data_IF_800759867766
#
_entry.id   IF_800759867766
#
_cell.length_a   1.000
_cell.length_b   1.000
_cell.length_c   1.000
_cell.angle_alpha   90.00
_cell.angle_beta   90.00
_cell.angle_gamma   90.00
#
_symmetry.space_group_name_H-M   'P 1'
#
loop_
_entity.id
_entity.type
_entity.pdbx_description
1 polymer ?
#
# COMPACT_ATOMS: atom_id res chain seq x y z
N UNK A 1 2.35 -15.01 -12.70
CA UNK A 1 3.12 -14.22 -11.64
C UNK A 1 2.46 -12.98 -11.86
N UNK A 2 2.12 -12.02 -10.74
CA UNK A 2 1.29 -10.85 -10.94
C UNK A 2 1.80 -9.78 -10.05
N UNK A 3 2.05 -8.30 -10.32
CA UNK A 3 2.56 -7.29 -9.25
C UNK A 3 0.71 -6.82 -8.73
N UNK A 4 1.18 -6.70 -7.19
CA UNK A 4 0.08 -6.51 -6.55
C UNK A 4 0.41 -5.12 -5.97
N UNK A 5 -1.00 -4.47 -5.62
CA UNK A 5 -1.28 -3.09 -5.19
C UNK A 5 -1.91 -3.26 -3.87
N UNK A 6 -1.88 -1.98 -3.27
CA UNK A 6 -2.95 -1.23 -1.85
C UNK A 6 -3.99 -1.88 -2.47
N UNK A 7 -5.19 -2.03 -3.76
CA UNK A 7 -6.36 -2.64 -3.74
C UNK A 7 -6.48 -4.21 -3.91
N UNK A 8 -5.59 -4.74 -4.56
CA UNK A 8 -5.66 -5.88 -4.34
C UNK A 8 -5.64 -6.70 -3.23
N UNK A 9 -4.76 -6.01 -2.26
CA UNK A 9 -4.90 -6.33 -0.47
C UNK A 9 -6.41 -5.78 0.01
N UNK A 10 -6.94 -4.81 -0.48
CA UNK A 10 -8.11 -4.00 0.25
C UNK A 10 -8.79 -5.42 -0.28
N UNK A 11 -9.23 -5.90 -1.78
CA UNK A 11 -10.43 -6.41 -1.94
C UNK A 11 -9.99 -8.04 -1.24
N UNK A 12 -8.67 -8.82 -1.60
CA UNK A 12 -8.62 -9.97 -1.50
C UNK A 12 -8.33 -9.91 0.30
N UNK A 13 -7.87 -9.07 0.85
CA UNK A 13 -7.57 -9.60 2.03
C UNK A 13 -8.56 -8.83 2.77
N UNK A 14 -8.97 -7.55 2.69
CA UNK A 14 -9.70 -7.33 3.51
C UNK A 14 -10.93 -6.94 3.35
N UNK A 15 -11.40 -7.29 2.15
CA UNK A 15 -13.08 -7.32 1.73
C UNK A 15 -13.85 -6.55 1.34
N UNK A 16 -12.88 -5.07 1.02
CA UNK A 16 -13.69 -3.72 0.71
C UNK A 16 -13.29 -3.96 -0.75
N UNK A 17 -13.80 -2.05 -1.42
CA UNK A 17 -13.51 -2.23 -2.67
C UNK A 17 -12.74 -1.14 -3.27
N UNK A 18 -11.98 0.06 -1.77
CA UNK A 18 -11.25 0.67 -1.98
C UNK A 18 -10.24 0.59 -1.26
N UNK A 19 -9.31 1.20 -1.94
CA UNK A 19 -7.68 1.81 -0.67
C UNK A 19 -8.43 2.92 0.39
N UNK A 20 -9.59 3.69 -0.38
CA UNK A 20 -9.66 4.59 1.15
C UNK A 20 -10.47 3.88 2.26
N UNK A 21 -11.42 2.99 1.78
CA UNK A 21 -12.30 2.19 2.32
C UNK A 21 -11.16 1.00 3.26
N UNK A 22 -10.38 0.89 2.50
CA UNK A 22 -9.11 0.05 3.54
C UNK A 22 -8.38 0.68 4.87
N UNK A 23 -8.03 1.81 4.28
CA UNK A 23 -7.54 2.64 5.36
C UNK A 23 -8.37 3.14 6.55
N UNK A 24 -9.79 3.35 6.03
CA UNK A 24 -11.28 3.84 7.24
C UNK A 24 -11.01 2.74 7.61
N UNK A 25 -11.02 1.01 6.87
CA UNK A 25 -11.48 0.10 8.06
C UNK A 25 -10.21 0.10 9.00
N UNK A 26 -8.96 0.12 9.35
CA UNK A 26 -7.87 0.17 9.50
C UNK A 26 -8.46 1.14 10.83
N UNK A 27 -8.49 2.34 10.34
CA UNK A 27 -8.54 3.63 11.39
C UNK A 27 -9.51 3.03 12.06
N UNK A 28 -11.16 2.35 12.02
CA UNK A 28 -11.73 1.77 13.05
C UNK A 28 -11.35 0.99 13.56
N UNK A 29 -10.64 -0.09 13.08
CA UNK A 29 -9.74 -0.95 13.93
C UNK A 29 -9.05 -1.04 14.74
N UNK A 30 -8.08 0.21 14.91
CA UNK A 30 -7.20 0.80 15.56
C UNK A 30 -8.18 1.99 16.49
N UNK A 31 -8.97 2.05 16.73
CA UNK A 31 -9.58 3.05 17.76
C UNK A 31 -10.57 1.97 18.21
N UNK A 32 -11.04 0.80 17.85
CA UNK A 32 -11.48 -0.64 18.68
C UNK A 32 -10.53 -0.88 19.35
N UNK A 33 -9.11 -0.78 19.53
CA UNK A 33 -7.99 -1.44 20.36
C UNK A 33 -7.73 0.12 20.81
N UNK A 34 -8.61 1.03 21.02
CA UNK A 34 -8.02 2.25 22.06
C UNK A 34 -6.60 3.16 21.51
N UNK A 35 -6.51 2.99 20.26
CA UNK A 35 -5.60 3.66 19.66
C UNK A 35 -6.02 4.81 18.85
N UNK A 36 -6.80 5.90 18.92
CA UNK A 36 -7.04 6.77 18.05
C UNK A 36 -5.91 7.59 17.17
N UNK A 37 -6.50 6.90 16.02
CA UNK A 37 -5.83 7.31 14.39
C UNK A 37 -6.43 8.08 13.57
N UNK A 38 -6.14 9.68 13.77
CA UNK A 38 -6.90 10.40 12.62
C UNK A 38 -6.30 10.16 11.10
N UNK A 39 -7.28 10.12 10.45
CA UNK A 39 -6.53 9.96 8.89
C UNK A 39 -7.78 11.21 8.23
N UNK A 40 -7.22 11.97 7.41
CA UNK A 40 -7.43 13.15 6.56
C UNK A 40 -7.38 12.84 5.01
N UNK A 41 -8.63 12.65 4.28
CA UNK A 41 -8.34 12.20 3.06
C UNK A 41 -8.41 12.94 2.03
N UNK A 42 -8.31 14.57 2.40
CA UNK A 42 -7.59 15.76 1.58
C UNK A 42 -5.97 15.10 1.28
N UNK A 43 -5.28 14.87 0.32
CA UNK A 43 -4.37 14.43 0.31
C UNK A 43 -3.00 16.23 0.71
N UNK A 44 -2.00 16.13 1.98
CA UNK A 44 -1.51 17.07 1.77
C UNK A 44 0.00 16.79 2.08
N UNK A 45 0.99 17.89 1.32
CA UNK A 45 2.42 17.66 1.73
C UNK A 45 3.18 16.87 0.75
N UNK A 46 3.85 16.73 0.88
CA UNK A 46 5.30 16.33 -0.68
C UNK A 46 5.06 15.24 -0.96
N UNK A 47 4.54 14.57 -2.38
CA UNK A 47 4.35 13.23 -2.89
C UNK A 47 5.73 12.24 -2.59
N UNK A 48 5.07 10.88 -2.66
CA UNK A 48 5.90 9.71 -1.85
C UNK A 48 6.15 9.40 -3.34
N UNK A 49 7.09 9.31 -4.01
CA UNK A 49 7.45 8.32 -5.12
C UNK A 49 7.03 6.72 -4.63
N UNK A 50 6.66 5.97 -5.36
CA UNK A 50 6.27 4.78 -5.70
C UNK A 50 7.59 3.24 -6.03
N UNK A 51 7.67 2.92 -5.42
CA UNK A 51 8.59 2.03 -6.18
C UNK A 51 8.32 0.54 -6.06
N UNK A 52 8.65 -0.75 -6.72
CA UNK A 52 7.97 -1.78 -6.56
C UNK A 52 9.69 -3.10 -5.83
N UNK A 53 8.75 -3.73 -4.92
CA UNK A 53 9.62 -4.30 -4.02
C UNK A 53 8.85 -5.56 -4.00
N UNK A 54 9.64 -6.77 -4.22
CA UNK A 54 8.81 -8.44 -4.21
C UNK A 54 7.38 -8.47 -4.92
N UNK A 55 7.61 -7.95 -6.23
CA UNK A 55 6.27 -7.91 -7.06
C UNK A 55 5.10 -7.16 -6.33
N UNK A 56 5.49 -5.70 -5.24
CA UNK A 56 4.42 -5.43 -4.68
C UNK A 56 4.91 -3.75 -5.05
N UNK A 57 3.94 -2.85 -5.28
CA UNK A 57 3.81 -1.59 -5.10
C UNK A 57 3.71 -1.00 -3.90
N UNK A 58 5.10 -0.42 -3.63
CA UNK A 58 5.25 0.26 -2.28
C UNK A 58 5.34 1.99 -2.30
N UNK A 59 5.30 1.99 -1.14
CA UNK A 59 5.92 3.53 -0.89
C UNK A 59 6.44 3.80 0.93
N UNK A 60 7.54 4.51 0.68
CA UNK A 60 8.34 4.34 1.95
C UNK A 60 7.99 5.87 2.52
N UNK A 61 8.07 5.58 3.79
CA UNK A 61 7.74 7.07 4.67
C UNK A 61 9.10 6.90 5.43
N UNK A 62 9.05 8.55 5.63
CA UNK A 62 10.56 9.03 6.50
C UNK A 62 10.52 8.22 7.81
N UNK A 63 9.25 7.67 8.39
CA UNK A 63 9.93 7.07 9.45
C UNK A 63 10.34 5.52 9.72
N UNK A 64 10.57 5.44 8.36
CA UNK A 64 11.46 3.64 7.79
C UNK A 64 10.60 2.94 7.64
N UNK A 65 8.74 3.09 7.91
CA UNK A 65 7.69 2.25 7.49
C UNK A 65 7.52 2.35 5.97
N UNK A 66 6.89 1.47 5.54
CA UNK A 66 6.73 0.95 4.21
C UNK A 66 5.20 0.37 3.79
N UNK A 67 4.63 1.35 2.87
CA UNK A 67 2.89 0.55 2.80
C UNK A 67 2.86 0.38 0.92
N UNK A 68 1.84 -0.57 1.03
CA UNK A 68 1.59 -0.87 -0.37
C UNK A 68 0.26 0.55 -0.84
N UNK A 69 0.90 0.57 -1.88
CA UNK A 69 0.50 1.87 -2.88
C UNK A 69 -0.79 1.21 -3.75
N UNK A 70 -1.46 1.86 -4.81
CA UNK A 70 -2.21 1.50 -5.60
C UNK A 70 -2.30 3.18 -7.06
N UNK A 71 -1.97 2.96 -7.72
CA UNK A 71 -2.06 3.45 -9.33
C UNK A 71 -3.68 4.34 -9.32
N UNK A 72 -4.49 3.73 -9.28
CA UNK A 72 -5.48 4.50 -9.72
C UNK A 72 -6.27 5.06 -8.38
N UNK A 73 -5.93 4.90 -7.07
CA UNK A 73 -5.79 5.84 -6.00
C UNK A 73 -4.50 5.93 -5.28
N UNK A 74 -3.88 6.84 -5.79
CA UNK A 74 -2.80 7.53 -4.95
C UNK A 74 -2.68 7.85 -4.17
N UNK A 75 -2.88 7.46 -3.25
CA UNK A 75 -2.82 8.03 -1.64
C UNK A 75 -2.20 7.12 -0.96
N UNK A 76 -1.45 7.57 0.20
CA UNK A 76 -0.24 7.29 1.06
C UNK A 76 -0.95 7.42 2.70
N UNK A 77 -0.89 6.86 2.78
CA UNK A 77 -1.12 6.71 4.72
C UNK A 77 -0.14 5.95 5.65
N UNK A 78 0.98 6.02 6.34
CA UNK A 78 1.38 5.29 6.90
C UNK A 78 1.07 4.51 8.49
N UNK A 79 0.69 3.24 8.67
CA UNK A 79 0.32 2.77 10.17
C UNK A 79 1.20 2.70 10.63
N UNK A 80 2.86 2.77 10.51
CA UNK A 80 3.80 2.91 11.58
C UNK A 80 3.90 4.30 12.06
N UNK A 81 3.19 5.19 11.63
CA UNK A 81 3.44 7.00 12.33
C UNK A 81 2.03 7.67 12.38
N UNK A 82 1.10 7.35 11.46
CA UNK A 82 0.32 7.71 11.63
C UNK A 82 0.03 8.82 10.37
N UNK A 83 0.84 9.29 10.01
CA UNK A 83 1.28 10.46 9.07
C UNK A 83 1.59 11.70 9.64
N UNK A 84 2.39 11.24 11.06
CA UNK A 84 2.29 12.60 11.64
C UNK A 84 2.55 13.55 11.00
N UNK A 85 3.65 13.80 10.40
CA UNK A 85 4.07 15.21 9.65
C UNK A 85 3.20 15.65 8.65
N UNK A 86 2.14 14.94 8.39
CA UNK A 86 0.84 15.81 7.80
C UNK A 86 -0.32 15.84 8.59
N UNK A 87 -0.24 15.75 10.11
CA UNK A 87 -1.05 15.33 11.06
C UNK A 87 -2.21 14.86 10.89
N UNK A 88 -2.26 13.41 10.45
CA UNK A 88 -3.28 12.36 9.67
C UNK A 88 -3.80 12.66 8.46
N UNK A 89 -3.30 13.44 7.44
CA UNK A 89 -3.59 13.51 6.22
C UNK A 89 -2.93 12.70 5.24
N UNK A 90 -3.19 11.98 4.34
CA UNK A 90 -3.35 11.52 3.66
C UNK A 90 -1.96 11.84 2.82
N UNK A 91 -0.84 10.96 1.87
CA UNK A 91 -0.11 12.12 1.09
C UNK A 91 -0.34 11.62 -0.44
N UNK A 92 0.02 12.69 -1.52
CA UNK A 92 -0.13 12.11 -2.61
C UNK A 92 1.07 11.27 -2.81
N UNK A 93 0.96 10.37 -4.14
CA UNK A 93 2.07 9.07 -4.30
C UNK A 93 2.52 9.46 -6.02
N UNK A 94 3.69 9.31 -6.03
CA UNK A 94 4.26 9.56 -6.93
C UNK A 94 4.58 8.36 -8.53
N UNK A 95 3.85 7.54 -8.83
CA UNK A 95 4.12 6.65 -9.61
C UNK A 95 5.17 6.93 -10.98
N UNK A 96 6.28 6.09 -11.48
CA UNK A 96 7.60 6.09 -12.42
C UNK A 96 6.12 6.42 -13.84
N UNK A 97 6.42 7.19 -14.78
CA UNK A 97 5.74 7.48 -16.09
C UNK A 97 5.81 5.98 -17.05
N UNK A 98 6.53 5.11 -16.87
CA UNK A 98 6.79 4.24 -17.78
C UNK A 98 6.60 2.92 -17.01
N UNK A 99 5.55 2.72 -15.91
CA UNK A 99 5.02 1.99 -14.69
C UNK A 99 5.18 0.56 -15.25
N UNK A 100 4.60 0.76 -16.46
CA UNK A 100 4.02 -0.92 -17.08
C UNK A 100 5.36 -1.76 -17.80
N UNK A 101 6.09 -0.38 -18.41
CA UNK A 101 7.50 -1.42 -18.85
C UNK A 101 7.90 -1.91 -17.52
N UNK A 102 8.04 -1.30 -16.39
CA UNK A 102 8.63 -1.93 -15.30
C UNK A 102 8.23 -2.79 -14.76
N UNK A 103 6.30 -3.02 -14.86
CA UNK A 103 6.15 -4.38 -14.36
C UNK A 103 6.18 -5.40 -15.26
N UNK A 104 6.30 -5.03 -16.27
CA UNK A 104 6.39 -6.24 -17.74
C UNK A 104 8.26 -6.87 -17.67
N UNK A 105 9.01 -5.99 -17.46
CA UNK A 105 10.10 -6.10 -16.95
C UNK A 105 10.64 -6.89 -15.59
N UNK A 106 9.97 -6.93 -14.74
CA UNK A 106 9.74 -7.56 -13.11
C UNK A 106 9.02 -8.88 -13.54
N UNK A 107 7.91 -9.07 -14.35
CA UNK A 107 7.02 -10.91 -14.72
C UNK A 107 8.56 -11.31 -15.34
N UNK A 108 8.85 -10.92 -16.25
CA UNK A 108 10.15 -11.76 -16.89
C UNK A 108 10.94 -12.40 -16.31
N UNK A 109 11.43 -11.66 -14.80
CA UNK A 109 12.61 -12.58 -14.10
C UNK A 109 12.54 -13.63 -13.12
N UNK A 110 12.88 -14.48 -13.48
CA UNK A 110 12.34 -16.24 -12.77
C UNK A 110 12.78 -16.02 -11.04
N UNK A 111 11.40 -16.15 -10.46
CA UNK A 111 11.05 -15.90 -9.21
C UNK A 111 11.58 -17.91 -8.56
N UNK A 112 12.87 -16.97 -8.01
CA UNK A 112 12.92 -19.06 -7.17
C UNK A 112 12.49 -18.68 -5.69
N UNK A 113 11.21 -19.23 -5.99
CA UNK A 113 10.35 -19.39 -4.75
C UNK A 113 11.08 -20.17 -3.48
N UNK A 114 12.36 -19.89 -2.68
CA UNK A 114 12.68 -20.27 -1.70
C UNK A 114 12.59 -20.18 -0.07
N UNK A 115 11.60 -19.00 0.04
CA UNK A 115 10.85 -18.84 1.38
C UNK A 115 9.27 -19.01 1.35
N UNK A 116 8.76 -19.34 2.30
CA UNK A 116 6.51 -19.62 1.96
C UNK A 116 6.45 -18.04 1.47
N UNK A 117 5.47 -18.57 1.54
CA UNK A 117 4.20 -17.80 0.80
C UNK A 117 3.88 -16.67 1.08
N UNK A 118 3.71 -15.73 0.86
CA UNK A 118 3.70 -13.54 0.80
C UNK A 118 2.41 -14.62 1.69
N UNK A 119 1.63 -12.95 2.01
CA UNK A 119 0.31 -12.64 2.79
C UNK A 119 -0.63 -12.78 1.32
N UNK A 120 -0.26 -12.09 0.03
CA UNK A 120 -1.05 -12.14 -1.23
C UNK A 120 -1.16 -14.31 -1.84
N UNK A 121 -0.18 -14.17 -1.46
CA UNK A 121 0.01 -15.59 -2.11
C UNK A 121 -1.04 -16.60 -1.23
N UNK A 122 -1.38 -16.53 0.05
CA UNK A 122 -1.96 -17.00 0.95
C UNK A 122 -3.43 -16.52 0.93
N UNK A 123 -3.87 -15.72 0.59
CA UNK A 123 -4.84 -14.92 0.38
C UNK A 123 -5.97 -15.34 -0.71
N UNK A 124 -4.68 -16.16 -2.21
CA UNK A 124 -5.29 -16.39 -3.21
C UNK A 124 -5.01 -18.03 -3.37
N UNK A 125 -4.57 -18.83 -2.14
CA UNK A 125 -4.62 -20.24 -1.95
C UNK A 125 -5.72 -20.61 -0.77
N UNK A 126 -6.66 -19.94 -0.52
CA UNK A 126 -8.16 -19.65 0.62
C UNK A 126 -9.52 -19.37 -0.13
#
# INVERSE_FOLDING_TARGET
MKIYTALDYAIKRDGVKTVKERVQKYQRDFKNKGMPVKVTFKPVGKAIPARIYQSHWIADCECGGAEFVDYNEPVFFCWGCGNQKTNGAVRPVLFPRNREKIEAKILERPVVAKRGLDDMAKAESA
#
